data_IF_530400350382
#
_entry.id   IF_530400350382
#
_cell.length_a   1.000
_cell.length_b   1.000
_cell.length_c   1.000
_cell.angle_alpha   90.00
_cell.angle_beta   90.00
_cell.angle_gamma   90.00
#
_symmetry.space_group_name_H-M   'P 1'
#
loop_
_entity.id
_entity.type
_entity.pdbx_description
1 polymer ?
#
# COMPACT_ATOMS: atom_id res chain seq x y z
N UNK A 1 -18.18 73.44 -13.37
CA UNK A 1 -17.00 72.36 -13.87
C UNK A 1 -15.81 72.61 -12.67
N UNK A 2 -15.87 71.15 -12.11
CA UNK A 2 -15.18 71.00 -10.99
C UNK A 2 -14.47 69.34 -11.95
N UNK A 3 -13.17 69.22 -12.01
CA UNK A 3 -11.87 68.42 -12.44
C UNK A 3 -11.77 67.31 -10.89
N UNK A 4 -12.38 65.87 -11.25
CA UNK A 4 -12.10 65.33 -9.82
C UNK A 4 -10.92 64.57 -10.38
N UNK A 5 -9.83 64.60 -9.72
CA UNK A 5 -8.39 64.17 -9.90
C UNK A 5 -8.44 62.72 -9.44
N UNK A 6 -7.60 61.51 -10.06
CA UNK A 6 -7.75 60.05 -10.26
C UNK A 6 -6.22 60.00 -9.77
N UNK A 7 -6.63 59.43 -8.32
CA UNK A 7 -5.14 58.79 -7.96
C UNK A 7 -5.01 57.67 -7.94
N UNK A 8 -3.70 57.20 -8.88
CA UNK A 8 -3.12 56.10 -9.61
C UNK A 8 -2.39 55.24 -8.21
N UNK A 9 -2.60 54.14 -7.22
CA UNK A 9 -2.18 53.31 -6.85
C UNK A 9 -1.30 52.87 -7.54
N UNK A 10 -0.11 52.90 -7.44
CA UNK A 10 0.97 52.00 -7.67
C UNK A 10 1.16 50.47 -6.72
N UNK A 11 0.84 49.75 -7.57
CA UNK A 11 0.56 47.97 -6.92
C UNK A 11 1.96 47.86 -7.20
N UNK A 12 3.08 47.55 -5.94
CA UNK A 12 4.18 47.20 -5.81
C UNK A 12 3.62 46.01 -5.76
N UNK A 13 4.55 44.96 -7.20
CA UNK A 13 4.64 43.64 -7.09
C UNK A 13 5.98 43.72 -6.35
N UNK A 14 6.16 43.00 -4.85
CA UNK A 14 7.39 42.30 -4.51
C UNK A 14 8.28 41.64 -4.88
N UNK A 15 9.20 41.36 -5.07
CA UNK A 15 10.22 40.50 -5.60
C UNK A 15 10.69 39.76 -4.23
N UNK A 16 10.22 38.50 -4.61
CA UNK A 16 10.41 37.35 -3.58
C UNK A 16 11.62 36.26 -3.33
N UNK A 17 12.78 36.29 -2.87
CA UNK A 17 13.91 35.96 -3.27
C UNK A 17 13.87 34.61 -3.53
N UNK A 18 15.11 33.92 -4.28
CA UNK A 18 14.56 32.58 -4.97
C UNK A 18 14.63 31.26 -4.03
N UNK A 19 15.59 31.34 -2.38
CA UNK A 19 15.53 30.70 -1.27
C UNK A 19 13.95 30.71 -0.47
N UNK A 20 13.03 31.43 -0.72
CA UNK A 20 12.08 31.76 0.36
C UNK A 20 10.74 31.08 -1.20
N UNK A 21 10.97 31.07 -2.46
CA UNK A 21 10.38 30.22 -3.46
C UNK A 21 10.58 29.04 -3.63
N UNK A 22 11.99 28.91 -2.70
CA UNK A 22 12.09 27.23 -2.97
C UNK A 22 11.54 26.65 -1.76
N UNK A 23 11.53 27.02 -0.82
CA UNK A 23 11.07 26.90 0.52
C UNK A 23 8.99 27.00 0.51
N UNK A 24 8.74 27.51 -0.20
CA UNK A 24 7.52 27.51 -0.33
C UNK A 24 6.93 27.43 -1.72
N UNK A 25 7.88 26.46 -2.63
CA UNK A 25 7.23 25.46 -3.05
C UNK A 25 7.07 24.09 -2.17
N UNK A 26 8.33 23.92 -1.62
CA UNK A 26 8.44 22.34 -0.93
C UNK A 26 7.43 23.16 0.22
N UNK A 27 6.87 23.56 0.87
CA UNK A 27 5.81 24.01 1.87
C UNK A 27 4.24 24.16 1.19
N UNK A 28 4.69 24.03 -0.20
CA UNK A 28 3.01 24.24 -1.44
C UNK A 28 2.87 22.90 -1.91
N UNK A 29 3.96 21.94 -2.32
CA UNK A 29 3.97 20.63 -2.56
C UNK A 29 3.41 20.13 -1.42
N UNK A 30 4.34 20.03 -0.35
CA UNK A 30 3.99 19.50 1.26
C UNK A 30 2.07 19.53 1.88
N UNK A 31 1.98 21.10 1.69
CA UNK A 31 0.49 21.36 1.46
C UNK A 31 -0.53 20.63 0.38
N UNK A 32 -0.03 20.61 -0.98
CA UNK A 32 -0.78 20.40 -1.76
C UNK A 32 -0.58 18.40 -1.73
N UNK A 33 -0.09 17.83 -0.72
CA UNK A 33 0.47 16.41 -0.39
C UNK A 33 -0.59 16.36 0.88
N UNK A 34 -0.40 17.38 1.84
CA UNK A 34 -1.74 17.42 2.76
C UNK A 34 -3.14 17.31 2.10
N UNK A 35 -3.52 17.56 1.47
CA UNK A 35 -4.60 18.58 0.24
C UNK A 35 -5.33 17.67 -0.67
N UNK A 36 -4.26 16.43 -1.44
CA UNK A 36 -4.52 15.52 -1.97
C UNK A 36 -5.50 14.65 -0.97
N UNK A 37 -6.64 15.08 -0.98
CA UNK A 37 -8.24 14.80 -0.52
C UNK A 37 -7.82 13.38 0.80
N UNK A 38 -8.43 13.43 1.74
CA UNK A 38 -9.01 12.01 2.35
C UNK A 38 -10.46 11.96 1.49
N UNK A 39 -9.96 10.93 0.19
CA UNK A 39 -10.62 10.48 -0.69
C UNK A 39 -10.90 9.68 -0.11
N UNK A 40 -12.08 8.39 -0.38
CA UNK A 40 -11.83 6.83 0.29
C UNK A 40 -10.71 6.67 -0.69
N UNK A 41 -9.69 5.80 0.37
CA UNK A 41 -8.34 5.32 -0.52
C UNK A 41 -9.09 3.66 -1.49
N UNK A 42 -9.14 4.02 -3.00
CA UNK A 42 -9.78 3.10 -4.03
C UNK A 42 -9.41 2.02 -3.74
N UNK A 43 -10.94 0.95 -4.14
CA UNK A 43 -11.16 -0.08 -3.41
C UNK A 43 -10.85 -1.01 -5.25
N UNK A 44 -10.06 -2.10 -4.50
CA UNK A 44 -9.51 -2.65 -6.01
C UNK A 44 -10.36 -3.69 -5.81
N UNK A 45 -10.64 -4.32 -5.18
CA UNK A 45 -11.97 -5.45 -4.69
C UNK A 45 -12.15 -6.03 -3.54
N UNK A 46 -12.70 -7.30 -3.63
CA UNK A 46 -12.37 -8.33 -2.09
C UNK A 46 -12.04 -9.66 -2.64
N UNK A 47 -11.57 -10.41 -1.45
CA UNK A 47 -10.91 -11.63 -1.53
C UNK A 47 -11.95 -12.49 -0.16
N UNK A 48 -12.64 -13.46 -0.82
CA UNK A 48 -13.19 -14.54 0.21
C UNK A 48 -12.32 -15.67 0.33
N UNK A 49 -12.59 -15.92 1.67
CA UNK A 49 -12.17 -17.19 2.02
C UNK A 49 -13.91 -17.76 2.16
N UNK A 50 -13.45 -19.48 1.39
CA UNK A 50 -14.42 -20.04 1.30
C UNK A 50 -14.28 -21.28 2.04
N UNK A 51 -15.24 -22.05 2.53
CA UNK A 51 -15.19 -23.01 3.07
C UNK A 51 -15.35 -23.70 4.61
N UNK A 52 -15.14 -22.05 5.59
CA UNK A 52 -16.20 -22.22 6.70
C UNK A 52 -17.31 -23.18 6.27
N UNK A 53 -17.68 -24.53 6.63
CA UNK A 53 -18.52 -24.80 6.74
C UNK A 53 -19.49 -25.30 8.04
N UNK A 54 -19.20 -23.64 8.94
CA UNK A 54 -20.39 -23.41 9.74
C UNK A 54 -19.05 -23.88 11.18
N UNK A 55 -18.07 -24.57 10.96
CA UNK A 55 -17.28 -25.47 11.87
C UNK A 55 -16.06 -24.89 12.30
N UNK A 56 -15.68 -23.41 12.62
CA UNK A 56 -14.71 -23.15 12.79
C UNK A 56 -15.18 -22.46 14.92
N UNK A 57 -14.18 -23.20 15.52
CA UNK A 57 -14.09 -23.50 16.86
C UNK A 57 -13.89 -22.07 17.61
N UNK A 58 -15.16 -21.90 18.32
CA UNK A 58 -16.08 -20.77 19.06
C UNK A 58 -14.71 -19.49 19.16
N UNK A 59 -13.33 -20.48 19.63
CA UNK A 59 -12.49 -19.10 20.12
C UNK A 59 -11.81 -19.00 18.95
N UNK A 60 -11.82 -19.45 17.75
CA UNK A 60 -10.81 -18.92 16.63
C UNK A 60 -12.05 -18.30 15.96
N UNK A 61 -13.52 -18.33 15.81
CA UNK A 61 -14.37 -17.44 15.04
C UNK A 61 -14.10 -15.54 14.97
N UNK A 62 -14.08 -15.19 16.26
CA UNK A 62 -13.88 -14.23 16.53
C UNK A 62 -12.81 -13.54 15.81
N UNK A 63 -10.80 -14.18 15.32
CA UNK A 63 -10.05 -13.89 14.72
C UNK A 63 -10.47 -14.12 13.01
N UNK A 64 -11.48 -15.03 12.78
CA UNK A 64 -11.51 -15.39 10.98
C UNK A 64 -12.75 -13.96 10.64
N UNK A 65 -12.16 -13.66 9.70
CA UNK A 65 -12.84 -12.55 8.37
C UNK A 65 -12.51 -13.43 7.47
N UNK A 66 -13.60 -13.65 7.08
CA UNK A 66 -14.06 -14.42 5.82
C UNK A 66 -13.67 -13.66 4.43
N UNK A 67 -14.31 -12.24 4.46
CA UNK A 67 -13.75 -10.91 3.53
C UNK A 67 -12.76 -10.08 4.00
N UNK A 68 -12.19 -9.69 3.08
CA UNK A 68 -11.23 -8.82 2.58
C UNK A 68 -11.05 -8.28 1.89
N UNK A 69 -11.13 -6.53 1.85
CA UNK A 69 -11.06 -5.32 1.34
C UNK A 69 -10.03 -5.22 0.49
N UNK A 70 -9.28 -5.17 -0.33
CA UNK A 70 -8.07 -5.05 -0.91
C UNK A 70 -8.27 -3.62 -1.31
N UNK A 71 -7.76 -2.69 -1.01
CA UNK A 71 -7.67 -0.98 -1.26
C UNK A 71 -6.31 -0.41 -1.13
N UNK A 72 -5.81 0.64 -1.82
CA UNK A 72 -5.02 1.39 -2.80
C UNK A 72 -4.41 1.77 -1.16
N UNK A 73 -2.98 1.09 -1.07
CA UNK A 73 -2.06 1.81 -0.29
C UNK A 73 -1.57 3.29 0.03
N UNK A 74 -1.32 3.96 0.71
CA UNK A 74 -1.07 5.16 0.51
C UNK A 74 0.23 4.97 0.75
N UNK A 75 1.08 4.36 0.96
CA UNK A 75 2.63 3.78 0.33
C UNK A 75 2.67 2.66 -0.30
N UNK A 76 3.19 2.67 -1.09
CA UNK A 76 3.62 1.23 -1.94
C UNK A 76 4.70 0.67 -0.98
N UNK A 77 4.33 -0.77 -1.29
CA UNK A 77 5.00 -1.90 -0.66
C UNK A 77 6.52 -1.92 -1.16
N UNK A 78 7.70 -2.03 -0.09
CA UNK A 78 9.01 -2.24 0.02
C UNK A 78 9.64 -3.42 0.30
N UNK A 79 10.48 -4.16 -0.63
CA UNK A 79 10.84 -5.49 -0.74
C UNK A 79 12.65 -4.84 -0.56
N UNK A 80 13.05 -5.45 0.62
CA UNK A 80 14.29 -5.10 1.32
C UNK A 80 15.24 -6.51 0.43
N UNK A 81 16.31 -6.64 -0.25
CA UNK A 81 17.23 -7.69 -0.44
C UNK A 81 18.92 -7.88 0.34
N UNK A 82 18.73 -8.77 0.88
CA UNK A 82 20.32 -8.85 1.52
C UNK A 82 20.92 -10.01 0.87
N UNK A 83 21.97 -10.05 0.38
CA UNK A 83 22.26 -11.26 -0.52
C UNK A 83 23.54 -12.45 0.21
N UNK A 84 23.30 -13.76 -0.02
CA UNK A 84 24.39 -14.34 0.29
C UNK A 84 24.37 -15.43 -1.00
N UNK A 85 25.83 -16.00 -0.88
CA UNK A 85 26.97 -16.58 -1.64
C UNK A 85 26.44 -17.90 -2.75
N UNK A 86 24.85 -18.29 -2.58
CA UNK A 86 24.80 -19.61 -3.43
C UNK A 86 23.30 -19.89 -4.19
N UNK A 87 22.57 -18.60 -4.25
CA UNK A 87 20.93 -18.57 -4.90
C UNK A 87 20.86 -17.80 -5.75
N UNK A 88 20.28 -17.81 -6.67
CA UNK A 88 20.03 -17.23 -7.64
C UNK A 88 18.88 -16.05 -6.84
N UNK A 89 19.26 -14.95 -7.43
CA UNK A 89 18.36 -13.45 -6.55
C UNK A 89 17.68 -12.96 -7.23
N UNK A 90 16.76 -12.56 -7.17
CA UNK A 90 15.50 -11.56 -7.73
C UNK A 90 15.82 -10.60 -6.92
N UNK A 91 16.49 -8.91 -6.98
CA UNK A 91 16.07 -8.17 -6.50
C UNK A 91 14.49 -7.43 -6.80
N UNK A 92 13.79 -6.99 -5.69
CA UNK A 92 12.00 -6.58 -5.50
C UNK A 92 12.77 -5.21 -4.86
N UNK A 93 12.45 -4.22 -6.20
CA UNK A 93 12.32 -2.47 -6.22
C UNK A 93 11.20 -2.38 -5.77
N UNK A 94 11.00 -0.96 -4.58
CA UNK A 94 9.43 -0.90 -5.03
C UNK A 94 8.85 -0.20 -6.12
N UNK A 95 8.08 -0.47 -6.35
CA UNK A 95 7.02 -0.04 -7.80
C UNK A 95 6.27 0.66 -7.09
N UNK A 96 6.68 2.07 -7.81
CA UNK A 96 4.88 3.28 -6.95
C UNK A 96 4.24 2.82 -7.72
N UNK A 97 3.82 2.00 -9.64
CA UNK A 97 2.93 1.76 -10.05
C UNK A 97 1.58 0.43 -9.58
N UNK A 98 2.30 -0.28 -8.54
CA UNK A 98 1.44 -1.46 -7.87
C UNK A 98 1.43 -1.45 -6.34
N UNK A 99 0.20 -1.90 -5.95
CA UNK A 99 0.48 -2.79 -4.63
C UNK A 99 0.52 -4.21 -4.46
N UNK A 100 1.07 -4.60 -3.69
CA UNK A 100 1.06 -5.61 -2.84
C UNK A 100 0.32 -6.18 -1.70
N UNK A 101 -0.23 -7.88 -1.52
CA UNK A 101 -1.24 -8.07 -0.35
C UNK A 101 -0.60 -9.46 -0.06
N UNK A 102 -0.15 -9.44 1.18
CA UNK A 102 0.68 -10.59 1.36
C UNK A 102 -0.43 -11.93 2.19
N UNK A 103 -0.59 -13.15 1.41
CA UNK A 103 -1.21 -13.81 2.71
C UNK A 103 -0.59 -14.96 2.78
N UNK A 104 -1.12 -15.45 4.20
CA UNK A 104 0.03 -16.40 4.91
C UNK A 104 -0.89 -16.60 5.88
N UNK A 105 -0.32 -18.04 6.64
CA UNK A 105 -1.04 -18.32 8.03
C UNK A 105 -0.22 -17.45 9.23
N UNK A 106 0.91 -16.98 8.82
CA UNK A 106 1.76 -16.55 9.51
C UNK A 106 1.56 -15.00 9.97
N UNK A 107 1.06 -14.85 11.48
CA UNK A 107 0.94 -13.75 12.16
C UNK A 107 1.99 -12.88 12.35
N UNK A 108 2.86 -12.28 11.71
CA UNK A 108 3.58 -11.34 11.69
C UNK A 108 3.60 -10.13 10.08
N UNK A 109 4.24 -9.40 10.55
CA UNK A 109 4.80 -8.49 9.32
C UNK A 109 5.82 -9.59 8.47
N UNK A 110 5.69 -9.54 7.18
CA UNK A 110 5.06 -9.23 6.22
C UNK A 110 3.29 -8.95 5.52
N UNK A 111 3.11 -10.10 6.70
CA UNK A 111 1.63 -10.83 6.24
C UNK A 111 0.20 -9.72 6.40
N UNK A 112 -0.28 -9.44 5.50
CA UNK A 112 -1.43 -8.75 5.27
C UNK A 112 -2.54 -9.41 5.63
N UNK A 113 -3.19 -10.37 5.09
CA UNK A 113 -4.66 -11.14 5.17
C UNK A 113 -3.81 -12.84 5.83
N UNK A 114 -3.92 -12.66 6.96
CA UNK A 114 -3.85 -14.20 7.56
C UNK A 114 -4.86 -15.02 7.51
N UNK A 115 -4.68 -16.60 7.21
CA UNK A 115 -5.70 -17.56 6.74
C UNK A 115 -5.13 -18.53 7.36
N UNK A 116 -5.98 -19.28 8.26
CA UNK A 116 -5.86 -20.23 8.99
C UNK A 116 -6.24 -21.54 9.09
N UNK A 117 -6.16 -22.53 8.67
CA UNK A 117 -6.90 -23.76 8.26
C UNK A 117 -7.58 -24.01 9.88
N UNK A 118 -9.00 -24.43 10.06
CA UNK A 118 -9.26 -24.50 10.85
C UNK A 118 -9.02 -26.26 11.46
N UNK A 119 -8.92 -26.86 10.71
CA UNK A 119 -7.98 -28.64 11.49
C UNK A 119 -6.39 -28.01 11.84
N UNK A 120 -6.38 -27.39 13.13
CA UNK A 120 -5.48 -27.06 13.87
C UNK A 120 -3.74 -28.54 13.30
N UNK A 121 -4.15 -29.48 13.25
CA UNK A 121 -3.73 -30.58 13.19
C UNK A 121 -3.10 -30.79 11.63
N UNK A 122 -3.84 -29.71 10.74
CA UNK A 122 -3.29 -30.03 9.22
C UNK A 122 -2.67 -28.50 9.00
N UNK A 123 -1.26 -28.25 9.23
CA UNK A 123 -0.91 -26.88 8.37
C UNK A 123 -0.63 -26.99 6.96
N UNK A 124 -1.87 -26.81 6.00
CA UNK A 124 -1.95 -27.09 5.04
C UNK A 124 -1.82 -25.99 4.58
N UNK A 125 -1.91 -24.39 5.07
CA UNK A 125 -1.63 -23.21 4.56
C UNK A 125 -0.31 -22.77 4.79
N UNK A 126 0.63 -22.15 3.71
CA UNK A 126 1.84 -22.16 3.64
C UNK A 126 2.01 -20.59 4.80
N UNK A 127 3.22 -20.72 5.47
CA UNK A 127 3.33 -19.39 5.93
C UNK A 127 3.47 -17.95 5.32
N UNK A 128 3.86 -18.05 4.57
CA UNK A 128 3.94 -17.00 3.53
C UNK A 128 3.78 -17.27 2.03
N UNK A 129 1.94 -17.59 1.97
CA UNK A 129 1.29 -18.61 0.82
C UNK A 129 1.35 -17.89 -0.90
N UNK A 130 1.19 -16.37 -0.77
CA UNK A 130 1.34 -16.22 -1.94
C UNK A 130 0.85 -14.69 -1.87
N UNK A 131 1.17 -13.79 -2.99
CA UNK A 131 1.18 -12.31 -3.30
C UNK A 131 -0.04 -11.84 -4.58
N UNK A 132 -1.12 -11.05 -3.97
CA UNK A 132 -1.73 -10.31 -5.23
C UNK A 132 -0.75 -9.08 -5.71
N UNK A 133 -0.37 -8.53 -6.59
CA UNK A 133 0.18 -7.62 -6.91
C UNK A 133 -1.25 -7.19 -8.20
N UNK A 134 -1.53 -5.74 -7.53
CA UNK A 134 -2.09 -5.21 -8.46
C UNK A 134 -2.09 -3.72 -8.69
N UNK A 135 -1.79 -3.44 -9.95
CA UNK A 135 -2.16 -2.01 -10.80
C UNK A 135 -2.89 -0.93 -10.34
N UNK A 136 -1.57 -0.08 -10.17
CA UNK A 136 -2.09 1.83 -9.52
C UNK A 136 -3.24 2.08 -10.60
N UNK A 137 -3.19 1.83 -12.08
CA UNK A 137 -3.15 2.73 -13.19
C UNK A 137 -5.41 1.67 -12.89
N UNK A 138 -5.98 3.02 -14.03
CA UNK A 138 -7.43 2.76 -14.18
C UNK A 138 -8.03 1.37 -14.10
N UNK A 139 -7.20 0.78 -14.71
CA UNK A 139 -7.33 -0.86 -15.11
C UNK A 139 -7.60 -1.80 -13.84
N UNK A 140 -6.80 -1.29 -12.97
CA UNK A 140 -6.61 -2.37 -11.63
C UNK A 140 -6.10 -3.52 -11.85
N UNK A 141 -5.55 -4.01 -12.73
CA UNK A 141 -5.34 -5.73 -12.83
C UNK A 141 -4.35 -5.88 -12.06
N UNK A 142 -5.43 -7.40 -11.32
CA UNK A 142 -4.72 -8.03 -10.06
C UNK A 142 -3.82 -9.33 -10.92
N UNK A 143 -2.71 -9.51 -10.05
CA UNK A 143 -2.19 -10.80 -10.74
C UNK A 143 -2.02 -11.53 -9.18
N UNK A 144 -1.98 -13.05 -9.31
CA UNK A 144 -1.86 -13.12 -8.13
C UNK A 144 0.06 -14.12 -8.32
N UNK A 145 0.80 -14.07 -7.01
CA UNK A 145 2.53 -14.99 -7.64
C UNK A 145 2.14 -16.08 -6.69
N UNK A 146 2.74 -17.55 -6.61
CA UNK A 146 3.14 -18.22 -5.15
C UNK A 146 4.18 -17.42 -4.21
N UNK A 147 4.43 -18.09 -3.08
CA UNK A 147 4.82 -17.63 -2.44
C UNK A 147 4.65 -16.06 -1.73
N UNK A 148 5.41 -16.17 -0.76
CA UNK A 148 5.06 -14.13 -0.25
C UNK A 148 6.38 -14.32 0.66
N UNK A 149 6.74 -12.83 0.98
CA UNK A 149 8.09 -12.46 1.27
C UNK A 149 8.14 -12.94 3.42
N UNK A 150 8.92 -13.50 3.54
CA UNK A 150 9.43 -13.13 5.35
C UNK A 150 9.51 -11.43 5.76
N UNK A 151 9.80 -12.00 6.71
CA UNK A 151 10.29 -10.91 7.89
C UNK A 151 11.73 -10.37 6.85
N UNK A 152 12.19 -11.09 6.68
CA UNK A 152 13.55 -10.82 5.94
C UNK A 152 13.81 -10.16 4.77
N UNK A 153 12.42 -9.82 4.08
CA UNK A 153 12.08 -9.71 2.42
C UNK A 153 12.62 -10.40 1.67
N UNK A 154 12.39 -11.82 1.98
CA UNK A 154 13.09 -13.38 1.16
C UNK A 154 11.87 -14.23 0.58
N UNK A 155 12.20 -14.84 -0.45
CA UNK A 155 11.19 -15.93 -0.80
C UNK A 155 12.11 -17.06 -0.89
N UNK A 156 12.13 -18.27 -0.03
CA UNK A 156 12.44 -19.37 0.16
C UNK A 156 12.20 -20.92 -0.43
N UNK A 157 12.60 -20.86 -1.58
CA UNK A 157 12.23 -22.18 -1.93
C UNK A 157 12.95 -23.77 -1.70
N UNK A 158 12.16 -24.14 -1.52
CA UNK A 158 12.78 -25.43 -0.63
C UNK A 158 12.34 -26.81 -1.45
#
# INVERSE_FOLDING_TARGET
MAANSKHIENKRYNYIPNEDISKAAESFEERDMTRSRKLDPTVYGELFVLGCNGTAPVHLQRHMKSKFTLRQRYHPNVSYNFAGFRSIVVEYTRDKSTDMFQIGRYESPPVDIKVTDLNQARKGVSRFACRIVIERNDNHQAKVYAAAFDGTGNVFFR
#
